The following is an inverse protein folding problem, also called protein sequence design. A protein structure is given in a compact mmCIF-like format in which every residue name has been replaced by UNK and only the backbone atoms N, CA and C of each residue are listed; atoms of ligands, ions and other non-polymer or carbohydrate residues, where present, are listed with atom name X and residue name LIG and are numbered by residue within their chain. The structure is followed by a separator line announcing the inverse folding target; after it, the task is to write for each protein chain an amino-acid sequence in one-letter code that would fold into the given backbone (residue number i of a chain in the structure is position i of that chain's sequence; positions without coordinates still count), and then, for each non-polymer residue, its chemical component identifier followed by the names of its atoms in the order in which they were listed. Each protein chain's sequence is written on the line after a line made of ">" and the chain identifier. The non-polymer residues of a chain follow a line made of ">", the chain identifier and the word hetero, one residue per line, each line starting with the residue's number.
data_IF_985702532175
#
_entry.id   IF_985702532175
#
_cell.length_a   1.000
_cell.length_b   1.000
_cell.length_c   1.000
_cell.angle_alpha   90.00
_cell.angle_beta   90.00
_cell.angle_gamma   90.00
#
_symmetry.space_group_name_H-M   'P 1'
#
loop_
_entity.id
_entity.type
_entity.pdbx_description
1 polymer ?
#
# COMPACT_ATOMS: atom_id res chain seq x y z
N UNK A 1 -17.52 -1.98 -5.67
CA UNK A 1 -15.84 -1.13 -6.02
C UNK A 1 -15.50 -0.49 -4.50
N UNK A 2 -14.44 -1.44 -3.85
CA UNK A 2 -13.48 -0.62 -3.03
C UNK A 2 -12.67 0.52 -3.78
N UNK A 3 -12.91 1.55 -3.15
CA UNK A 3 -11.92 3.03 -3.41
C UNK A 3 -11.09 2.74 -2.53
N UNK A 4 -9.80 3.62 -3.03
CA UNK A 4 -8.82 3.84 -1.83
C UNK A 4 -8.81 4.48 -0.58
N UNK A 5 -10.29 5.12 -1.26
CA UNK A 5 -10.30 6.16 0.01
C UNK A 5 -11.73 5.78 1.06
N UNK A 6 -12.30 4.86 0.24
CA UNK A 6 -13.34 3.73 1.13
C UNK A 6 -12.75 3.16 2.01
N UNK A 7 -11.71 2.51 1.57
CA UNK A 7 -10.88 1.65 2.63
C UNK A 7 -9.95 2.83 3.82
N UNK A 8 -9.40 3.49 3.52
CA UNK A 8 -9.18 4.46 4.18
C UNK A 8 -10.33 5.06 5.84
N UNK A 9 -11.46 5.21 5.06
CA UNK A 9 -12.60 5.35 5.88
C UNK A 9 -13.26 4.72 6.42
N UNK A 10 -13.51 2.88 6.44
CA UNK A 10 -13.55 1.80 6.79
C UNK A 10 -12.24 1.64 8.23
N UNK A 11 -11.48 1.65 7.83
CA UNK A 11 -10.69 1.85 8.53
C UNK A 11 -10.02 2.52 9.87
N UNK A 12 -10.53 3.46 9.43
CA UNK A 12 -10.42 4.75 10.79
C UNK A 12 -11.42 4.68 11.21
N UNK A 13 -13.00 4.55 11.31
CA UNK A 13 -14.42 4.20 11.82
C UNK A 13 -14.32 2.57 12.03
N UNK A 14 -13.22 1.83 12.16
CA UNK A 14 -12.67 0.55 12.87
C UNK A 14 -11.82 0.69 14.38
N UNK A 15 -11.17 1.67 13.47
CA UNK A 15 -9.95 2.45 14.50
C UNK A 15 -10.63 3.38 15.87
N UNK A 16 -11.81 3.86 15.52
CA UNK A 16 -12.78 4.56 16.65
C UNK A 16 -13.60 3.71 17.27
N UNK A 17 -13.79 2.18 16.81
CA UNK A 17 -14.34 1.59 17.66
C UNK A 17 -14.08 0.79 18.44
N UNK A 18 -12.34 0.77 18.15
CA UNK A 18 -11.74 -0.10 19.45
C UNK A 18 -10.48 0.76 20.05
N UNK A 19 -10.35 2.11 19.60
CA UNK A 19 -9.64 2.53 20.49
C UNK A 19 -10.55 4.24 21.14
N UNK A 20 -11.36 4.77 20.79
CA UNK A 20 -12.37 6.44 21.02
C UNK A 20 -11.74 6.28 21.79
N UNK A 21 -11.93 5.61 22.83
CA UNK A 21 -11.54 5.89 24.42
C UNK A 21 -10.36 5.69 25.03
N UNK A 22 -9.84 5.64 24.06
CA UNK A 22 -8.25 5.92 24.48
C UNK A 22 -7.67 7.04 24.67
N UNK A 23 -6.95 7.03 25.61
CA UNK A 23 -6.40 8.52 25.75
C UNK A 23 -5.09 8.82 25.02
N UNK A 24 -4.42 8.31 24.55
CA UNK A 24 -3.35 8.35 23.55
C UNK A 24 -3.28 7.40 22.77
N UNK A 25 -3.44 7.37 21.57
CA UNK A 25 -3.72 6.79 19.99
C UNK A 25 -2.27 7.22 19.19
N UNK A 26 -1.28 6.23 19.12
CA UNK A 26 -0.18 6.13 18.22
C UNK A 26 -0.22 5.36 16.86
N UNK A 27 -0.54 6.32 15.84
CA UNK A 27 -0.23 5.29 14.28
C UNK A 27 1.21 4.70 13.65
N UNK A 28 0.85 3.64 13.49
CA UNK A 28 2.26 3.10 13.07
C UNK A 28 2.19 2.43 12.00
N UNK A 29 3.01 2.66 10.82
CA UNK A 29 3.04 2.74 9.82
C UNK A 29 4.50 1.85 9.16
N UNK A 30 4.26 0.22 8.44
CA UNK A 30 5.21 -0.33 8.19
C UNK A 30 5.16 -0.35 6.87
N UNK A 31 6.00 -0.11 5.66
CA UNK A 31 6.15 -0.26 4.28
C UNK A 31 4.93 0.88 3.74
N UNK A 32 4.13 -0.25 2.50
CA UNK A 32 3.20 0.87 2.22
C UNK A 32 2.15 1.08 3.74
N UNK A 33 2.19 0.29 4.66
CA UNK A 33 1.41 0.80 5.95
C UNK A 33 1.86 2.56 6.45
N UNK A 34 3.01 3.26 6.01
CA UNK A 34 2.85 4.79 5.98
C UNK A 34 1.79 5.10 5.49
N UNK A 35 1.39 4.95 4.18
CA UNK A 35 1.05 5.42 3.77
C UNK A 35 -1.03 5.48 3.90
N UNK A 36 -1.17 4.44 4.80
CA UNK A 36 -2.34 4.04 5.71
C UNK A 36 -2.30 5.19 6.48
N UNK A 37 -1.09 4.74 7.34
CA UNK A 37 -1.85 5.79 8.50
C UNK A 37 -1.44 7.42 8.36
N UNK A 38 -0.90 7.77 7.06
CA UNK A 38 -0.96 9.20 6.65
C UNK A 38 -2.54 9.70 6.36
N UNK A 39 -3.07 8.45 5.30
CA UNK A 39 -4.58 8.87 5.41
C UNK A 39 -5.38 8.77 6.54
N UNK A 40 -5.01 7.98 7.51
CA UNK A 40 -6.01 7.72 8.36
C UNK A 40 -5.53 8.98 9.69
N UNK A 41 -4.09 9.72 9.56
CA UNK A 41 -4.02 11.34 10.58
C UNK A 41 -4.73 11.90 9.36
N UNK A 42 -5.04 12.36 8.19
CA UNK A 42 -5.25 13.23 7.82
C UNK A 42 -6.95 12.94 8.04
N UNK A 43 -7.76 11.57 8.11
CA UNK A 43 -9.24 11.53 8.04
C UNK A 43 -9.15 11.95 9.51
N UNK A 44 -8.22 11.85 10.67
CA UNK A 44 -8.27 12.25 11.75
C UNK A 44 -8.60 13.72 12.52
N UNK A 45 -7.75 14.27 11.36
CA UNK A 45 -7.92 15.82 11.57
C UNK A 45 -9.28 16.39 11.11
N UNK A 46 -9.87 15.89 10.13
CA UNK A 46 -10.88 16.04 9.75
C UNK A 46 -12.12 15.49 10.90
N UNK A 47 -12.29 14.80 11.46
CA UNK A 47 -13.47 13.84 12.28
C UNK A 47 -12.92 14.10 13.63
N UNK A 48 -11.82 14.25 14.01
CA UNK A 48 -11.13 14.27 15.27
C UNK A 48 -11.90 13.40 16.63
N UNK A 49 -12.01 12.30 15.78
CA UNK A 49 -12.83 11.19 16.84
C UNK A 49 -11.45 10.19 17.88
N UNK A 50 -10.47 9.87 17.21
CA UNK A 50 -8.98 9.60 17.88
C UNK A 50 -8.37 10.53 18.55
N UNK A 51 -7.81 10.31 20.08
CA UNK A 51 -6.49 11.00 20.06
C UNK A 51 -5.01 10.69 19.94
N UNK A 52 -5.09 11.19 18.98
CA UNK A 52 -3.73 10.81 18.20
C UNK A 52 -2.96 11.74 18.59
N UNK A 53 -1.58 11.31 19.06
CA UNK A 53 -0.41 11.69 19.89
C UNK A 53 1.14 11.99 18.67
N UNK A 54 0.83 10.65 18.19
CA UNK A 54 2.19 10.76 17.31
C UNK A 54 2.02 9.61 16.06
N UNK A 55 2.73 9.83 15.35
CA UNK A 55 2.87 8.84 14.32
C UNK A 55 4.52 8.52 13.63
N UNK A 56 4.23 6.91 13.68
CA UNK A 56 5.25 6.59 13.37
C UNK A 56 5.68 5.56 12.11
N UNK A 57 6.96 5.91 11.44
CA UNK A 57 7.34 5.11 10.03
C UNK A 57 7.91 4.43 10.37
N UNK A 58 7.98 3.09 10.01
CA UNK A 58 9.07 1.53 10.34
C UNK A 58 9.32 1.50 8.98
N UNK A 59 10.49 1.65 7.87
CA UNK A 59 11.19 1.32 6.75
C UNK A 59 9.85 1.68 5.52
N UNK A 60 8.93 2.54 5.56
CA UNK A 60 7.85 2.66 4.97
C UNK A 60 8.29 3.07 3.54
N UNK A 61 7.82 2.76 2.94
CA UNK A 61 7.54 2.78 1.29
C UNK A 61 7.30 4.80 1.09
N UNK A 62 8.43 5.15 0.86
CA UNK A 62 8.61 6.96 0.60
C UNK A 62 7.83 7.62 -0.39
N UNK A 63 7.93 8.92 0.06
CA UNK A 63 6.93 9.93 -1.07
C UNK A 63 7.69 10.03 -2.69
N UNK A 64 8.54 8.92 -2.79
CA UNK A 64 9.11 8.83 -3.98
C UNK A 64 9.65 7.15 -4.67
N UNK A 65 8.97 7.10 -5.62
CA UNK A 65 9.17 5.90 -6.10
C UNK A 65 10.59 5.24 -5.42
N UNK A 66 10.39 3.52 -5.12
CA UNK A 66 12.19 2.75 -4.27
C UNK A 66 12.70 2.77 -5.89
N UNK A 67 14.14 3.22 -5.55
CA UNK A 67 14.96 3.26 -7.01
C UNK A 67 14.64 1.89 -7.38
N UNK A 68 14.46 0.45 -6.93
CA UNK A 68 14.81 -0.48 -6.92
C UNK A 68 13.62 -0.79 -7.97
N UNK A 69 12.32 -0.02 -7.50
CA UNK A 69 11.20 -0.55 -7.87
C UNK A 69 10.86 0.11 -9.09
N UNK A 70 11.68 -0.93 -10.62
CA UNK A 70 11.88 -0.18 -11.83
C UNK A 70 10.49 0.22 -11.97
N UNK A 71 10.21 1.52 -12.24
CA UNK A 71 8.98 1.79 -12.77
C UNK A 71 8.87 1.80 -14.15
N UNK A 72 9.20 1.54 -15.23
CA UNK A 72 8.80 1.12 -16.76
C UNK A 72 8.23 -0.01 -16.47
N UNK A 73 8.95 -1.22 -16.01
CA UNK A 73 8.63 -2.60 -15.70
C UNK A 73 7.70 -3.29 -14.79
N UNK A 74 7.47 -2.45 -13.84
CA UNK A 74 6.30 -2.24 -12.67
C UNK A 74 5.13 -1.74 -13.86
N UNK A 75 5.11 -0.75 -14.23
CA UNK A 75 4.17 -0.50 -14.89
C UNK A 75 3.39 -1.46 -16.22
N UNK A 76 4.41 -1.59 -16.93
CA UNK A 76 4.15 -2.73 -18.29
C UNK A 76 3.65 -3.89 -17.20
N UNK A 77 4.16 -4.47 -16.57
CA UNK A 77 3.85 -5.86 -15.81
C UNK A 77 2.37 -5.44 -15.07
N UNK A 78 2.00 -4.29 -14.57
CA UNK A 78 1.12 -4.39 -14.06
C UNK A 78 -0.15 -3.62 -15.09
N UNK A 79 0.03 -3.33 -16.31
CA UNK A 79 -0.80 -2.85 -17.52
C UNK A 79 -1.31 -4.68 -17.94
N UNK A 80 -0.18 -5.64 -18.07
CA UNK A 80 -0.71 -6.41 -18.38
C UNK A 80 -1.61 -7.70 -17.74
N UNK A 81 -1.20 -7.88 -16.73
CA UNK A 81 -1.68 -8.28 -15.38
C UNK A 81 -3.50 -7.66 -15.38
N UNK A 82 -3.39 -6.51 -15.14
CA UNK A 82 -4.81 -5.95 -15.44
C UNK A 82 -5.71 -5.73 -16.70
N UNK A 83 -5.71 -5.86 -17.69
CA UNK A 83 -5.95 -6.45 -18.89
C UNK A 83 -6.27 -7.97 -19.28
N UNK A 84 -6.17 -8.61 -17.85
CA UNK A 84 -6.69 -9.86 -17.82
C UNK A 84 -6.69 -10.61 -19.48
N UNK A 85 -5.35 -10.61 -19.70
CA UNK A 85 -5.59 -11.12 -20.83
C UNK A 85 -5.01 -12.85 -20.62
N UNK A 86 -6.41 -13.73 -21.72
CA UNK A 86 -6.43 -15.15 -20.28
C UNK A 86 -5.65 -15.98 -21.12
N UNK A 87 -4.17 -15.94 -22.14
CA UNK A 87 -3.15 -16.60 -22.13
C UNK A 87 -1.87 -16.02 -21.69
N UNK A 88 -1.92 -14.79 -21.12
CA UNK A 88 -0.74 -14.11 -20.83
C UNK A 88 -0.77 -13.63 -19.05
N UNK A 89 -1.44 -13.90 -18.72
CA UNK A 89 -1.99 -13.55 -17.44
C UNK A 89 -1.03 -14.77 -16.10
N UNK A 90 -0.84 -16.17 -16.49
CA UNK A 90 -0.13 -16.97 -15.87
C UNK A 90 1.45 -17.02 -16.04
N UNK A 91 2.09 -16.31 -16.96
CA UNK A 91 3.18 -16.28 -17.38
C UNK A 91 3.91 -15.02 -16.31
N UNK A 92 2.96 -13.88 -16.93
CA UNK A 92 2.84 -12.68 -15.91
C UNK A 92 2.89 -12.69 -14.29
N UNK A 93 2.19 -14.03 -14.44
CA UNK A 93 2.14 -14.05 -12.87
C UNK A 93 3.47 -14.95 -12.05
N UNK A 94 4.07 -15.90 -13.26
CA UNK A 94 5.04 -16.45 -12.42
C UNK A 94 6.49 -15.56 -13.02
N UNK A 95 6.10 -14.50 -13.80
CA UNK A 95 7.41 -13.85 -14.01
C UNK A 95 7.51 -12.83 -12.60
N UNK A 96 6.13 -12.15 -12.05
CA UNK A 96 5.74 -11.68 -10.91
C UNK A 96 6.69 -12.15 -9.38
N UNK A 97 5.89 -13.41 -9.79
CA UNK A 97 6.93 -14.52 -8.62
C UNK A 97 8.33 -14.39 -8.68
N UNK A 98 8.61 -14.40 -9.54
CA UNK A 98 10.15 -14.30 -9.91
C UNK A 98 11.19 -13.43 -9.37
N UNK A 99 10.26 -12.17 -10.02
CA UNK A 99 10.99 -11.15 -9.78
C UNK A 99 11.31 -10.79 -8.19
N UNK A 100 10.21 -10.79 -7.55
CA UNK A 100 9.83 -10.72 -5.99
C UNK A 100 10.62 -11.59 -5.33
N UNK A 101 10.82 -12.77 -5.49
CA UNK A 101 11.76 -13.69 -4.87
C UNK A 101 12.98 -14.09 -4.88
N UNK A 102 13.31 -13.95 -6.49
CA UNK A 102 14.58 -13.60 -6.78
C UNK A 102 15.38 -12.37 -6.52
N UNK A 103 14.99 -11.62 -7.03
CA UNK A 103 15.43 -10.06 -7.25
C UNK A 103 15.07 -9.38 -6.12
N UNK A 104 14.27 -9.48 -5.54
CA UNK A 104 13.80 -8.54 -4.45
C UNK A 104 14.31 -8.95 -3.11
N UNK A 105 14.48 -10.70 -3.14
CA UNK A 105 14.90 -11.31 -1.70
C UNK A 105 13.63 -11.89 -1.34
N UNK A 106 12.37 -12.08 -1.02
CA UNK A 106 11.24 -12.43 -0.66
C UNK A 106 11.01 -14.10 -0.68
N UNK A 107 10.55 -14.02 0.57
CA UNK A 107 10.76 -15.73 0.47
C UNK A 107 9.45 -16.50 -0.21
N UNK A 108 10.21 -17.67 -1.03
CA UNK A 108 9.30 -18.45 -2.27
C UNK A 108 8.33 -19.53 -1.38
N UNK A 109 7.63 -18.96 -0.19
CA UNK A 109 7.16 -19.95 0.28
C UNK A 109 5.37 -19.12 0.25
N UNK A 110 5.02 -18.23 -0.18
CA UNK A 110 4.19 -17.49 -0.44
C UNK A 110 3.05 -18.19 -1.52
N UNK A 111 1.82 -17.45 -1.89
CA UNK A 111 1.07 -18.01 -3.10
C UNK A 111 1.79 -16.76 -3.78
N UNK A 112 1.42 -17.05 -5.64
CA UNK A 112 1.96 -16.21 -6.61
C UNK A 112 0.57 -14.85 -6.36
N UNK A 113 -0.30 -14.91 -5.40
CA UNK A 113 -1.20 -13.84 -5.48
C UNK A 113 -0.58 -12.89 -4.46
N UNK A 114 -0.09 -13.25 -3.85
CA UNK A 114 0.36 -12.22 -3.10
C UNK A 114 1.44 -11.50 -3.20
N UNK A 115 2.49 -11.88 -4.33
CA UNK A 115 3.66 -10.87 -4.95
C UNK A 115 2.71 -10.17 -6.31
N UNK A 116 1.54 -10.58 -6.98
CA UNK A 116 0.61 -9.67 -7.50
C UNK A 116 0.25 -8.58 -7.06
N UNK A 117 -0.55 -9.04 -5.93
CA UNK A 117 -0.98 -7.88 -5.07
C UNK A 117 0.08 -6.62 -4.76
N UNK A 118 1.06 -6.91 -4.18
CA UNK A 118 2.33 -6.44 -4.01
C UNK A 118 3.05 -5.08 -5.44
N UNK A 119 3.18 -6.32 -6.62
CA UNK A 119 3.17 -5.52 -7.86
C UNK A 119 1.62 -3.90 -8.48
N UNK A 120 0.44 -4.82 -7.51
CA UNK A 120 -0.72 -3.45 -7.86
C UNK A 120 -0.94 -2.96 -7.29
N UNK A 121 -0.24 -3.17 -6.06
CA UNK A 121 -0.04 -2.05 -5.02
C UNK A 121 0.76 -0.78 -4.86
N UNK A 122 1.94 -1.72 -5.46
CA UNK A 122 2.95 -0.66 -6.07
C UNK A 122 3.13 0.15 -7.09
N UNK A 123 2.07 -0.45 -8.29
CA UNK A 123 1.70 0.35 -9.57
C UNK A 123 0.94 1.38 -9.32
N UNK A 124 -0.56 1.05 -8.56
CA UNK A 124 -1.37 1.91 -7.93
C UNK A 124 -0.94 3.10 -7.23
N UNK A 125 0.25 2.96 -6.75
CA UNK A 125 0.49 4.43 -5.69
C UNK A 125 1.14 5.35 -6.56
N UNK A 126 -0.34 6.47 -6.49
CA UNK A 126 0.40 8.47 -7.23
C UNK A 126 1.53 9.00 -6.39
N UNK A 127 2.73 8.58 -6.18
CA UNK A 127 3.43 9.35 -5.98
C UNK A 127 3.51 10.80 -6.15
N UNK A 128 2.88 11.08 -7.35
CA UNK A 128 2.49 12.46 -7.75
C UNK A 128 1.64 13.06 -6.41
N UNK A 129 0.83 12.53 -6.64
CA UNK A 129 -0.25 13.26 -5.60
C UNK A 129 0.11 13.39 -4.11
N UNK A 130 1.00 12.22 -3.63
CA UNK A 130 1.25 12.31 -2.24
C UNK A 130 2.56 13.26 -2.19
N UNK A 131 3.12 14.03 -3.10
CA UNK A 131 3.78 14.64 -3.09
C UNK A 131 3.16 16.29 -2.93
N UNK A 132 1.92 16.23 -3.11
CA UNK A 132 1.46 17.77 -3.57
C UNK A 132 0.60 17.95 -2.03
N UNK A 133 0.01 16.37 -1.42
CA UNK A 133 -0.71 16.55 0.12
C UNK A 133 0.65 17.25 1.60
N UNK A 134 1.72 18.13 0.80
CA UNK A 134 2.38 18.37 1.72
C UNK A 134 2.07 19.95 2.14
#
# INVERSE_FOLDING_TARGET
>A
HVTALGVAEITYDALVDICGDAKHVFLVGHSFGGHTVTNLAALNLERCKLNVRGIGFLASAGHRPHRTLWPATISMLSGVVRADLPVIAPAAHSLVHTIFTRFVGFPDNGPTSHFVSALIRTSSTDYELLNRQR
#
